data_IF_663766223114
#
_entry.id   IF_663766223114
#
_cell.length_a   1.000
_cell.length_b   1.000
_cell.length_c   1.000
_cell.angle_alpha   90.00
_cell.angle_beta   90.00
_cell.angle_gamma   90.00
#
_symmetry.space_group_name_H-M   'P 1'
#
loop_
_entity.id
_entity.type
_entity.pdbx_description
1 polymer ?
#
# COMPACT_ATOMS: atom_id res chain seq x y z
N UNK A 1 -17.17 -10.48 -24.25
CA UNK A 1 -16.08 -11.27 -22.82
C UNK A 1 -15.61 -12.84 -22.73
N UNK A 2 -15.38 -13.16 -24.29
CA UNK A 2 -14.35 -14.40 -24.49
C UNK A 2 -12.60 -13.43 -24.55
N UNK A 3 -12.34 -12.50 -24.93
CA UNK A 3 -11.27 -11.74 -25.22
C UNK A 3 -10.24 -11.05 -24.16
N UNK A 4 -11.06 -11.19 -23.20
CA UNK A 4 -10.35 -10.24 -21.62
C UNK A 4 -9.66 -12.13 -21.25
N UNK A 5 -10.11 -13.34 -21.38
CA UNK A 5 -9.82 -14.30 -20.66
C UNK A 5 -8.25 -14.64 -21.33
N UNK A 6 -8.46 -14.46 -22.52
CA UNK A 6 -7.17 -15.21 -23.59
C UNK A 6 -6.06 -14.37 -23.38
N UNK A 7 -6.27 -13.23 -23.49
CA UNK A 7 -4.85 -12.45 -23.03
C UNK A 7 -4.20 -12.66 -21.22
N UNK A 8 -5.50 -12.90 -20.39
CA UNK A 8 -4.63 -13.36 -19.11
C UNK A 8 -4.05 -14.59 -19.28
N UNK A 9 -3.97 -15.54 -20.14
CA UNK A 9 -3.63 -16.93 -20.53
C UNK A 9 -2.74 -17.09 -21.15
N UNK A 10 -2.35 -15.67 -22.42
CA UNK A 10 -1.40 -15.64 -23.04
C UNK A 10 0.14 -15.65 -23.12
N UNK A 11 0.15 -14.43 -21.55
CA UNK A 11 1.18 -14.02 -21.44
C UNK A 11 2.42 -15.14 -20.72
N UNK A 12 1.41 -16.33 -20.24
CA UNK A 12 2.16 -17.21 -19.94
C UNK A 12 3.21 -18.32 -19.90
N UNK A 13 3.44 -17.83 -21.22
CA UNK A 13 3.90 -19.55 -22.37
C UNK A 13 5.83 -18.93 -22.75
N UNK A 14 5.87 -17.77 -22.73
CA UNK A 14 7.11 -17.07 -23.10
C UNK A 14 7.93 -16.21 -21.69
N UNK A 15 6.99 -16.85 -20.85
CA UNK A 15 7.87 -16.07 -19.92
C UNK A 15 9.73 -16.95 -19.33
N UNK A 16 11.09 -16.34 -19.89
CA UNK A 16 11.81 -16.72 -19.57
C UNK A 16 11.91 -16.94 -18.00
N UNK A 17 11.81 -18.29 -17.87
CA UNK A 17 12.37 -18.19 -16.26
C UNK A 17 13.97 -17.72 -16.25
N UNK A 18 13.95 -16.55 -16.41
CA UNK A 18 14.98 -16.26 -16.13
C UNK A 18 14.97 -14.90 -14.97
N UNK A 19 15.45 -15.77 -13.36
CA UNK A 19 15.48 -15.23 -12.72
C UNK A 19 14.50 -14.19 -11.79
N UNK A 20 13.63 -14.78 -11.25
CA UNK A 20 12.60 -14.71 -10.50
C UNK A 20 13.37 -14.17 -9.20
N UNK A 21 14.54 -13.88 -8.56
CA UNK A 21 14.94 -12.91 -7.48
C UNK A 21 14.13 -12.19 -7.32
N UNK A 22 13.88 -12.08 -5.97
CA UNK A 22 12.81 -11.10 -5.13
C UNK A 22 13.02 -9.90 -5.43
N UNK A 23 12.04 -9.35 -6.00
CA UNK A 23 12.35 -8.36 -6.61
C UNK A 23 12.79 -6.86 -5.19
N UNK A 24 13.74 -6.13 -5.07
CA UNK A 24 13.96 -5.47 -4.38
C UNK A 24 12.81 -4.78 -3.85
N UNK A 25 12.74 -4.58 -2.38
CA UNK A 25 11.28 -3.83 -2.07
C UNK A 25 10.86 -2.57 -2.81
N UNK A 26 9.82 -1.94 -3.49
CA UNK A 26 10.24 -0.71 -4.32
C UNK A 26 10.38 0.09 -3.14
N UNK A 27 11.03 1.05 -3.18
CA UNK A 27 11.75 2.21 -2.61
C UNK A 27 10.92 3.39 -2.29
N UNK A 28 9.79 3.61 -2.79
CA UNK A 28 8.44 4.68 -2.78
C UNK A 28 7.32 3.99 -2.06
N UNK A 29 7.71 2.35 -2.12
CA UNK A 29 6.54 1.91 -0.85
C UNK A 29 7.14 1.89 0.81
N UNK A 30 8.36 1.77 0.55
CA UNK A 30 9.28 1.80 1.74
C UNK A 30 9.31 3.69 2.11
N UNK A 31 9.12 4.15 1.47
CA UNK A 31 9.12 5.94 1.80
C UNK A 31 7.80 5.80 2.71
N UNK A 32 7.00 5.29 1.66
CA UNK A 32 5.55 5.14 2.15
C UNK A 32 5.13 4.91 3.16
N UNK A 33 5.39 3.57 4.10
CA UNK A 33 5.92 2.43 4.98
C UNK A 33 5.96 3.64 6.15
N UNK A 34 7.20 3.78 6.08
CA UNK A 34 8.09 4.83 7.09
C UNK A 34 6.83 5.55 7.37
N UNK A 35 6.28 6.62 6.72
CA UNK A 35 5.84 7.78 6.86
C UNK A 35 4.53 7.29 7.44
N UNK A 36 4.05 5.94 6.81
CA UNK A 36 2.49 5.42 8.07
C UNK A 36 2.84 4.87 9.28
N UNK A 37 3.91 4.22 9.44
CA UNK A 37 4.31 4.13 11.15
C UNK A 37 4.40 5.15 11.56
N UNK A 38 4.91 5.84 11.03
CA UNK A 38 5.37 7.44 12.10
C UNK A 38 4.05 8.38 12.59
N UNK A 39 3.44 7.95 11.12
CA UNK A 39 2.13 9.16 11.95
C UNK A 39 0.93 8.14 12.58
N UNK A 40 0.51 6.66 12.60
CA UNK A 40 0.31 5.78 13.12
C UNK A 40 0.76 5.70 15.42
N UNK A 41 1.99 5.88 15.37
CA UNK A 41 2.13 6.14 17.03
C UNK A 41 1.35 7.41 17.59
N UNK A 42 1.29 6.93 18.92
CA UNK A 42 0.57 8.30 19.50
C UNK A 42 1.39 9.52 19.77
N UNK A 43 0.41 10.15 20.00
CA UNK A 43 0.88 11.32 19.89
C UNK A 43 1.90 11.97 21.04
N UNK A 44 1.45 11.30 22.44
CA UNK A 44 2.21 11.73 23.44
C UNK A 44 2.19 9.90 24.17
N UNK A 45 3.09 9.81 25.06
CA UNK A 45 2.65 8.60 25.79
C UNK A 45 1.76 8.83 26.92
N UNK A 46 0.98 7.16 26.54
CA UNK A 46 -0.71 6.93 26.96
C UNK A 46 -1.37 7.82 26.33
N UNK A 47 -1.77 8.26 24.96
CA UNK A 47 -2.43 8.96 24.24
C UNK A 47 -2.68 8.40 23.48
N UNK A 48 -4.71 7.85 23.23
CA UNK A 48 -5.16 7.02 22.73
C UNK A 48 -5.16 7.00 20.70
N UNK A 49 -4.63 8.38 20.76
CA UNK A 49 -4.85 8.86 19.39
C UNK A 49 -3.49 9.35 19.19
N UNK A 50 -3.35 9.12 17.48
CA UNK A 50 -2.31 9.20 16.99
C UNK A 50 -2.59 10.14 15.80
N UNK A 51 -1.79 11.29 14.82
CA UNK A 51 -1.87 12.36 14.38
C UNK A 51 -2.75 11.40 12.91
N UNK A 52 -2.64 10.15 12.47
CA UNK A 52 -3.32 9.88 11.64
C UNK A 52 -4.63 9.41 12.22
N UNK A 53 -4.89 9.36 13.20
CA UNK A 53 -7.09 9.22 13.66
C UNK A 53 -7.48 10.15 14.13
N UNK A 54 -6.65 11.39 14.42
CA UNK A 54 -7.10 12.98 14.23
C UNK A 54 -7.66 13.08 13.05
N UNK A 55 -6.56 12.89 11.66
CA UNK A 55 -6.59 13.48 10.31
C UNK A 55 -8.12 12.67 10.27
N UNK A 56 -8.05 11.46 10.66
CA UNK A 56 -9.29 10.74 9.80
C UNK A 56 -10.82 11.23 10.61
N UNK A 57 -10.85 11.67 11.78
CA UNK A 57 -11.71 12.46 12.72
C UNK A 57 -12.36 13.13 12.13
N UNK A 58 -10.52 14.46 11.55
CA UNK A 58 -11.40 15.82 11.31
C UNK A 58 -12.13 15.74 10.20
N UNK A 59 -11.64 14.77 8.88
CA UNK A 59 -12.00 14.27 7.80
C UNK A 59 -13.41 13.93 7.76
N UNK A 60 -13.86 13.05 8.68
CA UNK A 60 -15.16 12.63 8.76
C UNK A 60 -16.29 13.52 9.45
N UNK A 61 -16.04 14.99 9.87
CA UNK A 61 -16.65 16.26 10.38
C UNK A 61 -17.50 17.33 9.33
N UNK A 62 -16.83 16.87 8.31
CA UNK A 62 -17.06 17.42 7.30
C UNK A 62 -17.82 16.62 5.89
N UNK A 63 -17.95 15.64 6.06
CA UNK A 63 -18.99 14.75 5.26
C UNK A 63 -20.72 14.44 5.89
N UNK A 64 -21.21 15.66 6.35
CA UNK A 64 -22.65 16.20 6.55
C UNK A 64 -22.53 17.26 5.46
#
# INVERSE_FOLDING_TARGET
MHDMVQDAFTVHFDFEYGNQGEEAPNAECKIFFEQLEATSRPLYEGSPHSQLSIAVRLLSIKSN
#
